data_IF_286500082185
#
_entry.id   IF_286500082185
#
_cell.length_a   1.000
_cell.length_b   1.000
_cell.length_c   1.000
_cell.angle_alpha   90.00
_cell.angle_beta   90.00
_cell.angle_gamma   90.00
#
_symmetry.space_group_name_H-M   'P 1'
#
loop_
_entity.id
_entity.type
_entity.pdbx_description
1 polymer ?
#
# COMPACT_ATOMS: atom_id res chain seq x y z
N UNK A 1 46.47 -32.27 -37.73
CA UNK A 1 45.52 -33.16 -37.44
C UNK A 1 45.54 -32.95 -35.90
N UNK A 2 44.51 -32.32 -34.82
CA UNK A 2 43.47 -31.76 -35.66
C UNK A 2 42.89 -30.90 -34.12
N UNK A 3 42.86 -29.93 -33.54
CA UNK A 3 42.29 -28.92 -32.82
C UNK A 3 41.18 -29.81 -32.46
N UNK A 4 40.79 -30.02 -30.66
CA UNK A 4 39.78 -30.09 -30.47
C UNK A 4 39.78 -29.73 -28.88
N UNK A 5 39.68 -28.32 -28.64
CA UNK A 5 39.21 -27.51 -27.48
C UNK A 5 37.91 -28.10 -27.20
N UNK A 6 37.66 -28.92 -26.52
CA UNK A 6 36.68 -29.17 -25.66
C UNK A 6 35.99 -28.35 -24.59
N UNK A 7 35.09 -27.48 -24.43
CA UNK A 7 33.68 -26.72 -23.21
C UNK A 7 34.63 -27.86 -21.95
N UNK A 8 34.59 -26.66 -21.02
CA UNK A 8 33.04 -25.83 -20.80
C UNK A 8 33.89 -24.41 -19.78
N UNK A 9 33.62 -23.60 -20.30
CA UNK A 9 33.07 -22.12 -19.78
C UNK A 9 32.68 -22.14 -18.62
N UNK A 10 32.01 -23.38 -17.46
CA UNK A 10 30.83 -22.71 -16.55
C UNK A 10 31.44 -21.84 -16.01
N UNK A 11 30.32 -20.52 -16.08
CA UNK A 11 30.80 -19.09 -15.43
C UNK A 11 31.17 -20.00 -14.21
N UNK A 12 32.24 -18.81 -13.63
CA UNK A 12 32.56 -19.31 -12.08
C UNK A 12 31.64 -18.24 -11.25
N UNK A 13 30.92 -18.62 -11.13
CA UNK A 13 30.00 -17.72 -9.89
C UNK A 13 30.46 -16.79 -9.33
N UNK A 14 31.44 -15.77 -9.83
CA UNK A 14 32.00 -14.51 -8.99
C UNK A 14 31.16 -14.22 -7.80
N UNK A 15 31.35 -14.77 -6.70
CA UNK A 15 31.51 -14.06 -5.51
C UNK A 15 31.54 -12.79 -4.93
N UNK A 16 30.55 -11.50 -5.26
CA UNK A 16 30.99 -10.48 -4.85
C UNK A 16 30.38 -9.76 -3.47
N UNK A 17 31.08 -9.42 -2.90
CA UNK A 17 31.01 -9.10 -1.50
C UNK A 17 30.39 -7.58 -1.69
N UNK A 18 29.09 -7.56 -1.36
CA UNK A 18 28.64 -5.76 -2.02
C UNK A 18 28.01 -5.61 -0.45
N UNK A 19 28.37 -4.46 -0.37
CA UNK A 19 27.83 -3.66 1.06
C UNK A 19 26.54 -2.66 0.65
N UNK A 20 25.51 -2.76 1.15
CA UNK A 20 23.88 -1.82 0.90
C UNK A 20 25.02 -0.46 2.04
N UNK A 21 25.29 0.62 1.06
CA UNK A 21 25.82 1.55 1.76
C UNK A 21 24.79 2.73 2.62
N UNK A 22 23.42 2.51 1.61
CA UNK A 22 22.83 3.96 1.94
C UNK A 22 21.33 3.75 1.23
N UNK A 23 20.08 3.17 1.44
CA UNK A 23 18.85 3.41 0.56
C UNK A 23 18.50 4.33 0.55
N UNK A 24 18.21 5.08 -0.58
CA UNK A 24 17.60 6.46 -1.17
C UNK A 24 15.79 6.84 -0.93
N UNK A 25 15.49 7.65 -0.25
CA UNK A 25 14.39 7.96 0.37
C UNK A 25 13.23 8.47 -0.63
N UNK A 26 13.90 8.75 -1.81
CA UNK A 26 12.80 9.16 -3.21
C UNK A 26 12.63 7.89 -3.58
N UNK A 27 13.06 6.58 -3.71
CA UNK A 27 13.41 5.29 -4.14
C UNK A 27 12.22 4.51 -3.58
N UNK A 28 12.60 4.88 -2.26
CA UNK A 28 11.14 3.90 -1.03
C UNK A 28 9.98 4.88 -1.42
N UNK A 29 10.12 5.93 -1.36
CA UNK A 29 9.11 6.55 -1.38
C UNK A 29 7.82 6.44 -2.51
N UNK A 30 9.07 6.16 -3.93
CA UNK A 30 8.08 6.06 -4.96
C UNK A 30 7.58 4.79 -4.89
N UNK A 31 8.33 3.45 -4.16
CA UNK A 31 7.85 2.13 -4.30
C UNK A 31 6.48 2.41 -3.15
N UNK A 32 6.52 2.93 -2.38
CA UNK A 32 5.23 2.59 -1.43
C UNK A 32 4.60 3.73 -1.92
N UNK A 33 4.58 4.89 -2.93
CA UNK A 33 3.57 5.45 -3.23
C UNK A 33 2.52 4.74 -4.38
N UNK A 34 3.02 3.84 -5.08
CA UNK A 34 1.93 2.59 -6.32
C UNK A 34 1.48 1.98 -5.13
N UNK A 35 2.07 1.28 -4.12
CA UNK A 35 1.81 0.56 -3.22
C UNK A 35 0.63 0.60 -2.52
N UNK A 36 0.96 1.97 -2.00
CA UNK A 36 -0.49 2.56 -1.24
C UNK A 36 -1.68 3.06 -2.33
N UNK A 37 -1.38 3.61 -3.61
CA UNK A 37 -2.19 4.02 -4.08
C UNK A 37 -3.61 2.08 -4.97
N UNK A 38 -2.64 1.16 -4.70
CA UNK A 38 -3.42 -0.15 -4.96
C UNK A 38 -4.25 -0.55 -3.61
N UNK A 39 -3.45 0.10 -2.47
CA UNK A 39 -4.03 -0.61 -1.38
C UNK A 39 -5.67 0.84 -1.06
N UNK A 40 -4.93 1.35 -1.37
CA UNK A 40 -6.35 2.69 -1.59
C UNK A 40 -8.09 2.51 -2.45
N UNK A 41 -7.25 2.22 -3.73
CA UNK A 41 -8.44 1.35 -4.52
C UNK A 41 -8.49 0.12 -3.99
N UNK A 42 -8.19 -1.14 -3.16
CA UNK A 42 -8.36 -2.03 -2.80
C UNK A 42 -10.05 -2.05 -1.49
N UNK A 43 -9.30 -0.82 -0.89
CA UNK A 43 -10.08 -0.17 0.09
C UNK A 43 -11.47 0.80 -0.27
N UNK A 44 -11.43 1.27 -1.47
CA UNK A 44 -12.48 2.01 -1.89
C UNK A 44 -13.77 1.18 -2.70
N UNK A 45 -12.79 0.24 -3.09
CA UNK A 45 -13.94 -1.00 -3.87
C UNK A 45 -14.39 -1.89 -2.47
N UNK A 46 -13.79 -2.28 -1.53
CA UNK A 46 -14.25 -3.07 -0.57
C UNK A 46 -15.33 -2.16 -0.09
N UNK A 47 -15.05 -0.46 0.47
CA UNK A 47 -16.33 -0.10 0.70
C UNK A 47 -17.49 -0.01 -0.06
N UNK A 48 -17.08 0.68 -1.42
CA UNK A 48 -18.09 0.47 -2.53
C UNK A 48 -19.12 -0.80 -2.28
N UNK A 49 -18.55 -1.98 -2.26
CA UNK A 49 -19.36 -3.72 -1.76
C UNK A 49 -19.53 -3.38 -0.83
N UNK A 50 -19.26 -3.37 0.59
CA UNK A 50 -20.11 -3.43 1.78
C UNK A 50 -21.01 -1.96 1.64
N UNK A 51 -21.08 -0.95 1.55
CA UNK A 51 -22.31 -0.44 1.22
C UNK A 51 -23.49 -0.75 -0.01
N UNK A 52 -23.22 -1.89 -0.84
CA UNK A 52 -24.00 -2.17 -1.47
C UNK A 52 -24.57 -3.63 -0.89
N UNK A 53 -24.08 -4.40 -0.28
CA UNK A 53 -24.54 -5.00 0.70
C UNK A 53 -25.68 -4.78 1.86
N UNK A 54 -25.19 -3.44 2.40
CA UNK A 54 -25.72 -2.77 3.81
C UNK A 54 -27.32 -2.28 3.01
N UNK A 55 -26.82 -1.55 1.60
CA UNK A 55 -28.32 -0.85 0.34
C UNK A 55 -29.53 -2.37 0.37
N UNK A 56 -29.02 -3.14 -0.18
CA UNK A 56 -29.63 -4.51 -0.15
C UNK A 56 -30.28 -5.10 0.66
N UNK A 57 -29.56 -5.02 1.99
CA UNK A 57 -30.25 -5.49 3.24
C UNK A 57 -31.04 -5.26 4.13
N UNK A 58 -31.44 -3.88 3.04
CA UNK A 58 -32.61 -2.67 3.41
C UNK A 58 -32.04 -1.89 5.04
N UNK A 59 -30.81 -2.06 5.32
CA UNK A 59 -30.40 -1.23 6.77
C UNK A 59 -30.44 0.22 6.85
N UNK A 60 -30.10 0.91 5.35
CA UNK A 60 -31.17 2.36 5.36
C UNK A 60 -32.82 2.22 6.02
N UNK A 61 -32.96 1.95 5.14
CA UNK A 61 -34.74 1.81 5.54
C UNK A 61 -35.15 1.39 6.75
N UNK A 62 -34.62 0.47 7.29
CA UNK A 62 -35.14 0.02 8.94
C UNK A 62 -34.18 1.04 9.83
N UNK A 63 -33.21 1.90 9.38
CA UNK A 63 -32.71 3.39 10.47
C UNK A 63 -33.76 4.30 10.25
N UNK A 64 -34.42 4.71 8.93
CA UNK A 64 -35.57 5.63 8.41
C UNK A 64 -36.72 5.05 9.22
N UNK A 65 -37.00 4.07 9.70
CA UNK A 65 -38.71 3.64 10.04
C UNK A 65 -38.62 4.05 11.50
N UNK A 66 -37.10 3.58 12.25
CA UNK A 66 -36.67 4.07 14.10
C UNK A 66 -36.78 5.12 14.20
N UNK A 67 -36.13 6.19 13.51
CA UNK A 67 -36.49 7.76 13.45
C UNK A 67 -37.49 8.30 13.27
N UNK A 68 -38.42 7.92 12.71
CA UNK A 68 -40.04 8.63 12.36
C UNK A 68 -40.31 7.95 13.68
N UNK A 69 -40.42 6.64 13.80
CA UNK A 69 -40.87 6.07 14.98
C UNK A 69 -40.69 6.88 16.42
N UNK A 70 -39.29 7.56 16.66
CA UNK A 70 -38.86 8.14 17.90
C UNK A 70 -39.33 9.84 18.08
N UNK A 71 -38.59 9.99 16.77
CA UNK A 71 -38.92 11.20 16.65
C UNK A 71 -40.07 12.00 16.05
N UNK A 72 -40.54 11.66 14.97
CA UNK A 72 -41.80 11.97 14.63
C UNK A 72 -41.34 12.74 13.83
N UNK A 73 -40.19 12.90 13.10
CA UNK A 73 -39.40 13.56 12.27
C UNK A 73 -38.57 12.81 10.96
N UNK A 74 -38.70 13.10 9.70
CA UNK A 74 -38.04 11.82 9.08
C UNK A 74 -36.97 12.58 8.83
N UNK A 75 -35.90 11.71 9.71
CA UNK A 75 -34.50 11.95 8.90
C UNK A 75 -34.37 10.98 7.88
N UNK A 76 -33.71 11.40 6.61
CA UNK A 76 -33.83 10.52 5.63
C UNK A 76 -32.42 10.12 5.92
N UNK A 77 -31.65 9.00 5.91
CA UNK A 77 -30.62 8.52 6.53
C UNK A 77 -29.63 8.23 5.00
N UNK A 78 -30.07 8.35 3.86
CA UNK A 78 -29.17 8.21 2.67
C UNK A 78 -28.86 9.82 2.81
N UNK A 79 -29.48 10.68 3.16
CA UNK A 79 -29.05 12.19 3.09
C UNK A 79 -27.14 12.36 3.62
N UNK A 80 -26.94 11.48 4.85
CA UNK A 80 -25.65 11.51 5.32
C UNK A 80 -24.95 9.88 4.87
N UNK A 81 -25.19 9.01 4.71
CA UNK A 81 -24.94 7.39 4.58
C UNK A 81 -25.12 7.00 3.30
N UNK A 82 -26.05 7.94 2.43
CA UNK A 82 -26.00 7.78 0.55
C UNK A 82 -24.54 7.16 0.53
N UNK A 83 -24.94 6.67 -0.76
CA UNK A 83 -23.24 5.76 -1.72
C UNK A 83 -22.26 7.51 -2.05
N UNK A 84 -22.86 8.52 -2.54
CA UNK A 84 -22.01 9.59 -2.85
C UNK A 84 -21.31 9.97 -1.77
N UNK A 85 -21.98 10.24 -0.50
CA UNK A 85 -21.38 11.04 0.85
C UNK A 85 -20.22 9.80 1.16
N UNK A 86 -20.43 8.51 1.26
CA UNK A 86 -19.80 7.56 1.92
C UNK A 86 -18.59 7.30 0.78
N UNK A 87 -18.77 7.15 -0.05
CA UNK A 87 -17.48 7.08 -1.22
C UNK A 87 -17.04 8.48 -1.31
N UNK A 88 -16.88 9.16 -1.31
CA UNK A 88 -16.31 11.16 -1.14
C UNK A 88 -15.84 11.17 0.51
N UNK A 89 -16.25 10.23 1.49
CA UNK A 89 -15.54 9.88 2.72
C UNK A 89 -14.56 9.66 2.89
N UNK A 90 -14.51 8.25 1.74
CA UNK A 90 -14.27 6.70 1.34
C UNK A 90 -12.48 7.22 0.51
N UNK A 91 -12.82 8.60 -0.15
CA UNK A 91 -12.39 8.76 -0.88
C UNK A 91 -10.79 9.82 -0.55
N UNK A 92 -11.29 10.75 0.93
CA UNK A 92 -9.97 11.40 1.59
C UNK A 92 -9.58 10.99 2.11
N UNK A 93 -10.45 9.55 3.11
CA UNK A 93 -9.56 8.98 4.21
C UNK A 93 -8.42 7.94 2.74
N UNK A 94 -8.98 7.40 1.88
CA UNK A 94 -7.87 6.63 1.10
C UNK A 94 -6.77 7.68 0.63
N UNK A 95 -7.03 9.02 0.44
CA UNK A 95 -5.73 10.16 0.14
C UNK A 95 -4.47 10.16 1.07
N UNK A 96 -5.55 10.28 2.72
CA UNK A 96 -5.00 10.20 3.71
C UNK A 96 -4.00 9.04 4.05
N UNK A 97 -4.32 7.71 3.68
CA UNK A 97 -3.52 6.69 4.21
C UNK A 97 -2.49 6.61 3.03
N UNK A 98 -2.61 7.43 1.59
CA UNK A 98 -1.46 7.06 0.76
C UNK A 98 -0.59 8.11 1.32
N UNK A 99 -0.96 9.55 1.76
CA UNK A 99 0.68 10.18 1.94
C UNK A 99 0.88 9.68 3.43
N UNK A 100 0.20 9.12 4.39
CA UNK A 100 0.66 8.57 5.93
C UNK A 100 1.56 7.15 5.48
N UNK A 101 1.30 6.73 4.37
CA UNK A 101 2.51 5.43 4.22
C UNK A 101 3.46 5.24 3.46
N UNK A 102 3.35 6.92 2.24
CA UNK A 102 4.27 7.17 1.77
C UNK A 102 5.48 8.16 2.60
N UNK A 103 4.91 8.58 3.22
CA UNK A 103 5.39 9.23 4.57
C UNK A 103 6.22 8.70 5.70
N UNK A 104 5.60 7.64 6.39
CA UNK A 104 6.46 6.61 6.92
C UNK A 104 7.62 5.65 5.91
N UNK A 105 7.14 5.62 4.84
CA UNK A 105 8.19 5.11 4.07
C UNK A 105 9.52 5.70 3.98
N UNK A 106 9.42 6.81 3.60
CA UNK A 106 10.47 8.11 3.68
C UNK A 106 11.18 7.86 4.93
N UNK A 107 10.34 8.63 5.89
CA UNK A 107 10.72 8.32 7.71
C UNK A 107 11.78 6.93 7.73
N UNK A 108 11.33 5.66 7.10
CA UNK A 108 11.82 4.23 7.40
C UNK A 108 13.30 4.63 6.16
N UNK A 109 13.44 4.89 5.49
CA UNK A 109 14.42 5.31 4.67
C UNK A 109 15.68 5.84 5.06
N UNK A 110 15.06 7.12 6.06
CA UNK A 110 16.07 8.18 6.64
C UNK A 110 16.79 7.43 7.75
N UNK A 111 15.95 6.94 8.37
CA UNK A 111 16.37 6.07 10.01
C UNK A 111 17.59 5.14 9.35
N UNK A 112 16.77 4.42 8.48
CA UNK A 112 18.10 3.17 8.02
C UNK A 112 19.46 3.69 7.96
N UNK A 113 19.30 4.85 6.93
CA UNK A 113 20.61 5.49 6.28
C UNK A 113 21.14 6.12 8.03
N UNK A 114 20.77 6.88 8.73
CA UNK A 114 21.55 6.90 10.63
C UNK A 114 21.63 5.71 10.54
N UNK A 115 21.06 4.67 10.96
CA UNK A 115 21.54 3.67 11.57
C UNK A 115 23.01 2.80 10.82
N UNK A 116 22.79 2.74 9.48
CA UNK A 116 23.52 2.24 8.79
C UNK A 116 24.95 3.25 8.83
N UNK A 117 24.89 4.51 9.24
CA UNK A 117 26.29 5.25 9.31
C UNK A 117 26.55 4.89 10.26
N UNK A 118 26.00 4.30 11.74
CA UNK A 118 26.99 4.18 12.98
C UNK A 118 27.33 2.77 13.02
N UNK A 119 26.76 1.68 12.82
CA UNK A 119 26.57 -0.02 12.42
C UNK A 119 27.60 0.28 11.35
N UNK A 120 27.76 0.63 10.30
CA UNK A 120 28.72 -0.24 9.55
C UNK A 120 27.55 -1.17 7.92
N UNK A 121 26.58 -0.74 7.99
CA UNK A 121 25.71 -0.87 6.84
C UNK A 121 25.81 -2.32 6.88
N UNK A 122 24.02 -2.88 6.31
CA UNK A 122 24.05 -4.64 5.94
C UNK A 122 24.61 -4.78 4.68
N UNK A 123 25.96 -5.84 5.26
CA UNK A 123 26.68 -6.53 4.04
C UNK A 123 25.42 -7.89 3.05
N UNK A 124 25.40 -7.43 2.10
CA UNK A 124 24.87 -8.47 0.88
C UNK A 124 25.60 -9.29 0.49
N UNK A 125 25.48 -10.93 0.45
CA UNK A 125 26.44 -11.63 -0.41
C UNK A 125 25.40 -11.96 -2.07
N UNK A 126 26.02 -10.93 -3.20
CA UNK A 126 25.86 -11.46 -4.28
C UNK A 126 26.07 -12.59 -4.88
N UNK A 127 25.60 -13.49 -5.63
CA UNK A 127 25.74 -14.75 -6.65
C UNK A 127 25.51 -14.27 -7.84
N UNK A 128 26.63 -14.34 -8.50
CA UNK A 128 26.32 -14.05 -9.74
C UNK A 128 26.38 -15.67 -10.67
N UNK A 129 25.21 -16.15 -11.76
CA UNK A 129 25.27 -17.87 -12.19
C UNK A 129 25.70 -16.96 -13.65
#
# INVERSE_FOLDING_TARGET
>A
MSSTQLSDGMPNARRARLRLKRIDPWSLAKLAFIVSLGIAIAIAVAVALLWLLFSQAGVFDSVGRTTTDVFGSSVDPQTLFGFGPVMALTAVVAIVQVLLTTAISALLASLYNLAAYFVGGLQIVLVED
#
